data_IF_437743183380
#
_entry.id   IF_437743183380
#
_cell.length_a   1.000
_cell.length_b   1.000
_cell.length_c   1.000
_cell.angle_alpha   90.00
_cell.angle_beta   90.00
_cell.angle_gamma   90.00
#
_symmetry.space_group_name_H-M   'P 1'
#
loop_
_entity.id
_entity.type
_entity.pdbx_description
1 polymer ?
#
# COMPACT_ATOMS: atom_id res chain seq x y z
N UNK A 1 -6.97 -4.04 -17.12
CA UNK A 1 -7.08 -4.81 -15.53
C UNK A 1 -5.71 -5.77 -16.13
N UNK A 2 -5.00 -5.51 -15.36
CA UNK A 2 -3.89 -6.34 -15.14
C UNK A 2 -3.31 -6.34 -13.54
N UNK A 3 -3.49 -8.09 -13.54
CA UNK A 3 -3.25 -8.71 -12.22
C UNK A 3 -1.57 -9.28 -12.32
N UNK A 4 -0.90 -8.18 -11.12
CA UNK A 4 0.58 -8.88 -10.97
C UNK A 4 0.28 -10.20 -9.52
N UNK A 5 1.24 -11.34 -9.75
CA UNK A 5 1.10 -12.18 -8.86
C UNK A 5 2.73 -11.74 -8.26
N UNK A 6 2.63 -11.82 -7.21
CA UNK A 6 3.63 -11.74 -6.40
C UNK A 6 4.41 -13.13 -5.76
N UNK A 7 5.88 -13.32 -6.90
CA UNK A 7 6.60 -14.33 -7.01
C UNK A 7 7.96 -14.00 -6.01
N UNK A 8 8.26 -15.14 -5.06
CA UNK A 8 9.48 -14.70 -4.37
C UNK A 8 10.38 -15.96 -5.40
N UNK A 9 11.72 -15.52 -6.04
CA UNK A 9 12.71 -16.00 -6.13
C UNK A 9 14.08 -16.06 -5.40
N UNK A 10 14.89 -16.91 -4.87
CA UNK A 10 15.68 -16.36 -4.00
C UNK A 10 17.21 -17.10 -4.80
N UNK A 11 17.51 -16.46 -5.94
CA UNK A 11 18.48 -16.40 -6.75
C UNK A 11 18.71 -15.31 -7.26
N UNK A 12 19.72 -14.32 -6.76
CA UNK A 12 20.44 -13.40 -7.31
C UNK A 12 21.06 -13.83 -8.49
N UNK A 13 20.79 -13.58 -9.99
CA UNK A 13 21.63 -13.57 -10.77
C UNK A 13 20.50 -12.79 -12.15
N UNK A 14 20.57 -11.29 -12.04
CA UNK A 14 20.19 -10.60 -13.38
C UNK A 14 20.41 -11.35 -14.74
N UNK A 15 19.63 -11.20 -15.71
CA UNK A 15 19.46 -9.99 -16.59
C UNK A 15 18.33 -9.87 -17.82
N UNK A 16 18.25 -9.29 -18.27
CA UNK A 16 17.42 -8.95 -19.10
C UNK A 16 15.70 -9.34 -19.46
N UNK A 17 15.08 -7.47 -19.54
CA UNK A 17 13.97 -7.43 -19.74
C UNK A 17 13.38 -7.82 -21.40
N UNK A 18 12.79 -8.80 -21.80
CA UNK A 18 11.78 -8.13 -22.67
C UNK A 18 10.97 -8.50 -22.45
N UNK A 19 9.37 -8.08 -23.01
CA UNK A 19 8.21 -7.81 -22.80
C UNK A 19 7.66 -9.52 -23.39
N UNK A 20 7.54 -9.90 -21.95
CA UNK A 20 6.69 -11.27 -21.85
C UNK A 20 5.51 -10.98 -20.64
N UNK A 21 4.43 -11.05 -20.94
CA UNK A 21 3.79 -11.31 -19.14
C UNK A 21 4.33 -12.75 -19.10
N UNK A 22 5.36 -12.76 -17.80
CA UNK A 22 6.15 -13.62 -17.57
C UNK A 22 5.21 -13.60 -16.26
N UNK A 23 4.73 -15.34 -16.10
CA UNK A 23 4.16 -15.85 -15.01
C UNK A 23 5.58 -16.54 -14.31
N UNK A 24 5.86 -15.72 -13.66
CA UNK A 24 7.13 -15.62 -12.86
C UNK A 24 6.29 -16.94 -11.80
N UNK A 25 7.09 -17.65 -11.28
CA UNK A 25 6.52 -18.65 -9.99
C UNK A 25 7.51 -18.88 -9.16
N UNK A 26 7.36 -18.77 -8.04
CA UNK A 26 7.92 -18.46 -6.34
C UNK A 26 8.91 -19.27 -6.23
N UNK A 27 10.26 -19.11 -6.10
CA UNK A 27 10.95 -19.93 -5.12
C UNK A 27 11.18 -19.88 -3.79
N UNK A 28 11.34 -21.40 -3.48
CA UNK A 28 10.71 -21.59 -2.06
C UNK A 28 11.60 -21.42 -0.90
N UNK A 29 11.60 -21.00 0.34
CA UNK A 29 12.35 -20.91 1.49
C UNK A 29 12.27 -22.64 1.65
N UNK A 30 13.64 -23.06 1.51
CA UNK A 30 13.78 -24.51 2.01
C UNK A 30 13.44 -25.65 1.24
N UNK A 31 14.21 -26.02 0.47
CA UNK A 31 13.68 -27.43 -0.23
C UNK A 31 12.31 -27.04 -1.44
N UNK A 32 12.86 -26.17 -2.60
CA UNK A 32 11.88 -26.59 -3.60
C UNK A 32 10.29 -26.36 -3.91
N UNK A 33 9.79 -26.01 -2.71
CA UNK A 33 8.76 -25.30 -2.03
C UNK A 33 8.24 -23.71 -3.11
N UNK A 34 7.35 -23.74 -3.89
CA UNK A 34 6.79 -21.91 -4.11
C UNK A 34 6.33 -21.76 -3.32
N UNK A 35 6.51 -20.35 -2.26
CA UNK A 35 5.66 -19.72 -1.98
C UNK A 35 4.32 -18.99 -2.85
N UNK A 36 3.52 -18.78 -2.74
CA UNK A 36 2.37 -17.85 -3.27
C UNK A 36 1.85 -17.36 -2.49
N UNK A 37 1.60 -15.77 -2.82
CA UNK A 37 1.10 -14.80 -2.19
C UNK A 37 0.23 -14.17 -2.66
N UNK A 38 -0.25 -13.23 -2.02
CA UNK A 38 -1.99 -12.47 -2.94
C UNK A 38 -1.36 -11.63 -3.83
N UNK A 39 -1.96 -11.71 -5.14
CA UNK A 39 -1.90 -10.90 -6.43
C UNK A 39 -2.14 -9.49 -6.10
N UNK A 40 -1.21 -8.25 -6.81
CA UNK A 40 -1.28 -7.23 -6.71
C UNK A 40 -2.27 -6.86 -8.15
N UNK A 41 -3.10 -6.22 -8.17
CA UNK A 41 -4.14 -5.72 -8.71
C UNK A 41 -3.64 -4.03 -9.30
N UNK A 42 -3.57 -3.96 -10.79
CA UNK A 42 -3.40 -3.06 -11.55
C UNK A 42 -4.66 -2.65 -12.49
N UNK A 43 -5.21 -1.41 -12.03
CA UNK A 43 -6.19 -0.44 -12.76
C UNK A 43 -5.63 1.10 -13.29
N UNK A 44 -5.66 1.05 -14.39
CA UNK A 44 -5.71 1.95 -15.49
C UNK A 44 -6.88 2.55 -15.62
N UNK A 45 -7.40 3.89 -15.55
CA UNK A 45 -8.71 4.39 -15.87
C UNK A 45 -8.07 5.84 -16.02
N UNK A 46 -9.32 6.81 -16.34
CA UNK A 46 -9.48 7.84 -16.47
C UNK A 46 -10.52 8.51 -15.41
N UNK A 47 -9.65 9.54 -14.28
CA UNK A 47 -10.62 10.46 -13.69
C UNK A 47 -10.68 11.92 -14.44
N UNK A 48 -11.72 11.99 -14.83
CA UNK A 48 -12.14 13.46 -15.00
C UNK A 48 -11.13 13.97 -16.17
N UNK A 49 -10.95 12.76 -17.26
CA UNK A 49 -9.89 13.25 -18.34
C UNK A 49 -8.46 12.88 -17.66
N UNK A 50 -8.26 12.45 -17.13
CA UNK A 50 -7.02 12.34 -16.23
C UNK A 50 -6.55 10.96 -16.03
N UNK A 51 -5.44 10.17 -16.85
CA UNK A 51 -5.10 8.90 -16.51
C UNK A 51 -4.43 8.65 -15.44
N UNK A 52 -5.15 7.69 -14.30
CA UNK A 52 -4.86 7.68 -13.36
C UNK A 52 -4.47 5.87 -13.10
N UNK A 53 -3.53 5.30 -12.46
CA UNK A 53 -2.68 4.26 -12.58
C UNK A 53 -2.91 3.76 -10.96
N UNK A 54 -4.20 2.61 -10.58
CA UNK A 54 -4.14 2.45 -9.23
C UNK A 54 -3.85 1.17 -8.95
N UNK A 55 -2.74 0.73 -8.03
CA UNK A 55 -2.59 -0.59 -7.44
C UNK A 55 -2.78 -1.21 -6.51
N UNK A 56 -3.99 -2.00 -6.28
CA UNK A 56 -4.53 -2.36 -4.94
C UNK A 56 -3.81 -3.83 -4.56
N UNK A 57 -3.50 -3.72 -3.14
CA UNK A 57 -2.63 -4.38 -2.22
C UNK A 57 -3.44 -5.36 -1.37
N UNK A 58 -3.35 -6.40 -1.07
CA UNK A 58 -3.50 -7.54 0.09
C UNK A 58 -2.36 -8.19 0.76
N UNK A 59 -1.00 -7.88 1.15
CA UNK A 59 0.17 -7.95 1.28
C UNK A 59 0.37 -9.37 2.34
N UNK A 60 1.18 -10.65 2.43
CA UNK A 60 0.83 -11.36 3.60
C UNK A 60 0.70 -11.28 4.70
N UNK A 61 0.28 -11.41 5.86
CA UNK A 61 -0.05 -11.42 6.75
C UNK A 61 1.25 -11.69 8.01
N UNK A 62 1.46 -11.00 8.93
CA UNK A 62 1.95 -11.33 10.01
C UNK A 62 2.26 -12.82 10.39
N UNK A 63 1.56 -13.43 9.96
CA UNK A 63 1.45 -14.97 10.41
C UNK A 63 2.29 -15.91 10.47
N UNK A 64 2.67 -16.39 11.93
CA UNK A 64 3.73 -16.91 12.20
C UNK A 64 4.89 -16.04 12.44
N UNK A 65 4.07 -14.95 12.83
CA UNK A 65 5.25 -13.98 13.51
C UNK A 65 5.69 -13.11 12.21
N UNK A 66 6.04 -11.60 12.85
CA UNK A 66 6.54 -10.67 11.91
C UNK A 66 7.44 -11.02 11.29
N UNK A 67 8.85 -11.32 11.84
CA UNK A 67 10.32 -11.20 11.44
C UNK A 67 10.10 -12.69 10.57
N UNK A 68 9.30 -13.63 10.80
CA UNK A 68 9.31 -14.92 10.13
C UNK A 68 8.53 -14.25 8.24
N UNK A 69 7.65 -13.75 8.28
CA UNK A 69 6.91 -13.34 7.29
C UNK A 69 7.23 -12.16 6.48
N UNK A 70 7.84 -11.33 7.19
CA UNK A 70 8.65 -9.90 6.70
C UNK A 70 9.26 -10.18 5.11
N UNK A 71 10.23 -11.26 4.75
CA UNK A 71 10.42 -11.61 3.80
C UNK A 71 9.23 -11.53 2.35
N UNK A 72 8.41 -12.08 2.79
CA UNK A 72 6.93 -12.17 1.67
C UNK A 72 6.41 -10.78 1.65
N UNK A 73 6.31 -9.95 2.26
CA UNK A 73 6.38 -8.22 2.38
C UNK A 73 6.85 -7.22 1.89
N UNK A 74 8.55 -7.84 1.75
CA UNK A 74 9.47 -7.27 1.39
C UNK A 74 9.57 -7.53 0.10
N UNK A 75 9.54 -8.71 -0.62
CA UNK A 75 8.95 -8.88 -2.38
C UNK A 75 7.86 -8.54 -2.87
N UNK A 76 6.55 -8.32 -2.07
CA UNK A 76 5.77 -7.68 -2.18
C UNK A 76 5.79 -5.98 -2.55
N UNK A 77 6.45 -5.80 -1.65
CA UNK A 77 7.04 -4.08 -2.04
C UNK A 77 7.57 -4.02 -2.85
N UNK A 78 9.10 -4.85 -3.40
CA UNK A 78 9.71 -5.06 -4.43
C UNK A 78 8.83 -5.06 -5.49
N UNK A 79 7.80 -5.79 -5.86
CA UNK A 79 7.23 -6.10 -6.68
C UNK A 79 6.35 -4.46 -7.08
N UNK A 80 5.96 -4.09 -6.13
CA UNK A 80 4.68 -3.14 -6.17
C UNK A 80 5.51 -2.07 -6.55
N UNK A 81 6.94 -1.78 -6.58
CA UNK A 81 7.91 -1.04 -7.16
C UNK A 81 8.17 -1.33 -8.97
N UNK A 82 8.35 -2.08 -8.98
CA UNK A 82 8.95 -2.94 -10.41
C UNK A 82 7.25 -2.44 -11.24
N UNK A 83 6.14 -2.84 -10.62
CA UNK A 83 4.91 -2.32 -11.27
C UNK A 83 4.76 -0.84 -11.90
N UNK A 84 5.13 -0.10 -10.44
CA UNK A 84 5.42 1.24 -10.90
C UNK A 84 6.26 2.45 -11.83
N UNK A 85 7.83 1.07 -11.73
CA UNK A 85 8.75 1.51 -12.35
C UNK A 85 8.61 1.64 -14.38
N UNK A 86 7.55 -0.03 -14.32
CA UNK A 86 7.22 0.02 -16.10
C UNK A 86 6.09 0.87 -16.15
N UNK A 87 5.32 1.68 -15.35
CA UNK A 87 4.13 2.57 -15.84
C UNK A 87 5.31 4.07 -15.52
N UNK A 88 6.26 4.60 -14.79
CA UNK A 88 6.99 5.31 -15.26
C UNK A 88 7.84 5.38 -16.48
N UNK A 89 8.36 4.49 -17.36
CA UNK A 89 9.05 3.84 -18.19
C UNK A 89 8.38 4.31 -19.29
N UNK A 90 7.02 4.10 -19.23
CA UNK A 90 6.12 4.61 -20.18
C UNK A 90 5.69 6.44 -20.01
N UNK A 91 5.33 6.23 -18.94
CA UNK A 91 5.24 7.64 -18.67
C UNK A 91 5.68 8.63 -17.35
N UNK A 92 6.98 9.42 -17.32
CA UNK A 92 7.68 9.74 -16.28
C UNK A 92 6.80 10.50 -15.40
N UNK A 93 5.65 11.28 -15.91
CA UNK A 93 4.90 12.39 -14.74
C UNK A 93 3.28 11.26 -14.48
N UNK A 94 3.47 9.77 -14.53
CA UNK A 94 2.48 9.01 -14.47
C UNK A 94 1.53 9.33 -12.85
N UNK A 95 0.61 9.92 -13.15
CA UNK A 95 -0.40 9.69 -11.43
C UNK A 95 -0.73 8.06 -10.86
N UNK A 96 0.34 7.66 -10.14
CA UNK A 96 -0.39 6.35 -9.74
C UNK A 96 -0.50 6.29 -8.08
N UNK A 97 -1.46 5.78 -8.07
CA UNK A 97 -1.74 5.75 -6.51
C UNK A 97 -1.74 4.01 -5.98
N UNK A 98 -1.11 3.97 -5.10
CA UNK A 98 -0.65 2.25 -4.54
C UNK A 98 -1.64 2.30 -2.69
N UNK A 99 -2.38 1.14 -2.81
CA UNK A 99 -3.14 0.87 -1.50
C UNK A 99 -3.40 0.26 -1.19
N UNK A 100 -4.01 -0.32 0.27
CA UNK A 100 -4.50 -1.49 0.91
C UNK A 100 -3.97 -1.71 1.93
N UNK A 101 -4.03 -2.77 2.76
CA UNK A 101 -3.75 -3.27 3.63
C UNK A 101 -2.36 -4.05 3.36
N UNK A 102 -1.11 -3.45 3.86
CA UNK A 102 0.48 -3.81 3.54
C UNK A 102 0.48 -4.56 4.20
N UNK A 103 -0.02 -5.26 5.49
CA UNK A 103 0.58 -6.05 6.73
C UNK A 103 1.88 -5.47 7.23
N UNK A 104 2.15 -4.34 7.14
CA UNK A 104 3.31 -3.89 7.60
C UNK A 104 3.01 -1.86 7.52
N UNK A 105 3.78 -1.78 8.65
CA UNK A 105 3.74 -0.44 9.03
C UNK A 105 4.46 0.54 8.08
N UNK A 106 4.22 1.73 8.07
CA UNK A 106 4.80 3.14 7.18
C UNK A 106 6.63 2.93 7.14
N UNK A 107 7.09 2.65 8.53
CA UNK A 107 8.26 2.32 8.77
C UNK A 107 8.68 1.12 8.66
N UNK A 108 8.10 -0.20 7.59
CA UNK A 108 9.02 -1.25 7.83
C UNK A 108 9.78 -1.09 6.55
N UNK A 109 10.85 -1.96 6.34
CA UNK A 109 10.96 -1.87 4.83
C UNK A 109 10.86 -2.57 3.75
N UNK A 110 9.67 -3.54 3.56
CA UNK A 110 8.81 -3.43 2.51
C UNK A 110 8.10 -1.92 2.50
N UNK A 111 7.77 -1.24 2.96
CA UNK A 111 7.51 -0.06 2.32
C UNK A 111 8.78 1.32 2.33
N UNK A 112 9.47 1.58 3.38
CA UNK A 112 10.50 2.09 2.78
C UNK A 112 11.73 1.82 2.09
N UNK A 113 12.26 0.60 1.56
CA UNK A 113 13.20 0.41 0.82
C UNK A 113 12.61 -0.47 -0.26
N UNK A 114 11.61 -1.14 0.04
CA UNK A 114 10.48 -1.83 -1.27
C UNK A 114 10.18 -1.15 -2.08
N UNK A 115 9.06 -0.20 -1.23
CA UNK A 115 8.62 0.87 -2.39
C UNK A 115 9.14 2.11 -2.68
N UNK A 116 10.06 2.10 -1.50
CA UNK A 116 11.03 3.56 -1.40
C UNK A 116 10.23 4.71 -0.94
N UNK A 117 9.05 4.40 -0.69
CA UNK A 117 8.24 5.96 0.21
C UNK A 117 8.88 6.93 0.99
N UNK A 118 8.56 7.88 0.90
CA UNK A 118 8.96 9.33 1.74
C UNK A 118 7.87 9.37 2.61
N UNK A 119 8.32 10.06 3.90
CA UNK A 119 6.84 10.66 4.84
C UNK A 119 7.36 12.13 4.39
N UNK A 120 8.02 13.17 3.39
CA UNK A 120 7.81 14.21 3.65
C UNK A 120 7.65 14.58 2.17
N UNK A 121 6.94 15.30 1.44
CA UNK A 121 6.56 15.74 0.11
C UNK A 121 7.96 16.13 -0.48
N UNK A 122 8.58 17.21 0.49
CA UNK A 122 9.88 18.11 0.02
C UNK A 122 11.16 16.94 -0.49
N UNK A 123 11.14 15.34 -0.01
CA UNK A 123 11.82 14.14 -0.22
C UNK A 123 11.32 13.93 -0.97
N UNK A 124 10.17 13.97 -1.89
CA UNK A 124 9.90 12.95 -2.72
C UNK A 124 10.58 13.85 -4.38
N UNK A 125 11.10 12.82 -4.79
CA UNK A 125 12.03 12.86 -5.85
C UNK A 125 11.20 12.53 -7.83
N UNK A 126 11.15 12.86 -8.72
CA UNK A 126 10.89 12.26 -9.79
C UNK A 126 10.81 10.92 -9.65
N UNK A 127 9.96 9.99 -10.14
CA UNK A 127 9.60 8.44 -9.56
C UNK A 127 9.29 8.27 -7.98
N UNK A 128 9.45 9.14 -7.32
CA UNK A 128 9.17 9.02 -5.63
C UNK A 128 7.86 8.93 -5.80
N UNK A 129 7.54 8.35 -4.42
CA UNK A 129 6.48 8.04 -3.99
C UNK A 129 6.19 8.50 -2.69
N UNK A 130 4.87 9.41 -1.98
CA UNK A 130 4.95 9.85 -1.15
C UNK A 130 3.54 9.34 -0.06
N UNK A 131 4.05 9.13 1.34
CA UNK A 131 3.51 7.99 2.19
C UNK A 131 2.94 8.86 2.88
N UNK A 132 1.39 9.74 3.09
CA UNK A 132 1.32 10.51 4.09
C UNK A 132 0.36 9.65 5.52
N UNK A 133 0.71 8.37 5.22
CA UNK A 133 0.44 7.60 6.62
C UNK A 133 1.57 7.26 7.81
N UNK A 134 2.52 7.31 6.67
CA UNK A 134 3.91 7.75 8.01
C UNK A 134 4.13 8.99 8.82
N UNK A 135 3.66 9.77 8.53
CA UNK A 135 3.26 11.10 9.67
C UNK A 135 2.13 10.89 10.05
N UNK A 136 1.27 10.19 9.87
CA UNK A 136 0.06 9.87 10.87
C UNK A 136 0.31 9.50 12.13
N UNK A 137 1.53 7.53 11.50
CA UNK A 137 1.53 6.82 12.63
C UNK A 137 2.25 8.28 13.49
N UNK A 138 3.31 8.76 13.25
CA UNK A 138 4.47 9.70 14.36
C UNK A 138 3.43 10.34 15.09
N UNK A 139 2.25 10.45 14.59
CA UNK A 139 1.70 11.39 15.38
C UNK A 139 0.35 10.76 16.61
N UNK A 140 0.28 9.48 16.49
CA UNK A 140 -0.26 8.73 17.22
C UNK A 140 -1.54 8.20 16.88
N UNK A 141 -1.73 7.86 15.24
CA UNK A 141 -2.82 7.64 15.05
C UNK A 141 -2.97 5.87 14.48
N UNK A 142 -4.10 5.56 14.17
CA UNK A 142 -3.93 3.96 14.01
C UNK A 142 -5.27 3.50 13.42
N UNK A 143 -5.00 2.66 12.04
CA UNK A 143 -6.20 1.86 11.42
C UNK A 143 -6.71 0.79 12.21
N UNK A 144 -5.51 0.03 13.03
CA UNK A 144 -5.86 -1.27 13.77
C UNK A 144 -5.33 -1.31 15.04
N UNK A 145 -5.34 -1.85 15.77
CA UNK A 145 -4.56 -2.38 16.62
C UNK A 145 -4.41 -3.88 17.02
N UNK A 146 -3.16 -4.46 17.58
CA UNK A 146 -2.24 -5.77 18.17
C UNK A 146 -2.46 -5.76 19.22
N UNK A 147 -2.89 -6.64 20.08
CA UNK A 147 -2.24 -6.46 21.52
C UNK A 147 -1.63 -4.96 22.12
N UNK A 148 -2.60 -4.02 22.24
CA UNK A 148 -2.88 -2.80 22.85
C UNK A 148 -1.81 -1.70 22.10
N UNK A 149 -1.18 -2.20 21.12
CA UNK A 149 -0.49 -1.74 20.49
C UNK A 149 -1.04 -1.29 18.87
N UNK A 150 -1.53 0.53 18.70
CA UNK A 150 -2.01 0.81 17.50
C UNK A 150 -1.08 0.71 16.55
N UNK A 151 -1.51 0.30 15.36
CA UNK A 151 -0.73 0.71 13.82
C UNK A 151 -1.34 1.12 12.74
N UNK A 152 -0.61 1.83 11.42
CA UNK A 152 -1.63 1.74 10.21
C UNK A 152 -0.76 0.79 9.31
N UNK A 153 -1.60 0.16 8.72
CA UNK A 153 -1.12 -0.79 7.79
C UNK A 153 -1.66 -0.70 6.52
N UNK A 154 -3.42 -0.25 6.60
CA UNK A 154 -4.32 0.59 5.19
C UNK A 154 -3.30 1.71 5.28
N UNK A 155 -3.05 1.88 3.72
CA UNK A 155 -2.20 2.73 3.64
C UNK A 155 -2.93 3.16 2.08
N UNK A 156 -2.75 4.72 1.78
CA UNK A 156 -2.82 5.10 0.18
C UNK A 156 -1.75 5.65 -0.10
N UNK A 157 -1.06 5.88 -0.61
CA UNK A 157 0.50 6.36 -1.50
C UNK A 157 0.04 7.09 -2.69
N UNK A 158 1.05 8.06 -3.21
CA UNK A 158 0.42 8.67 -4.24
C UNK A 158 2.21 8.99 -4.88
N UNK A 159 1.94 9.01 -6.16
CA UNK A 159 3.29 9.31 -6.88
C UNK A 159 3.54 10.87 -6.71
N UNK A 160 4.79 10.92 -7.17
CA UNK A 160 5.21 13.19 -7.32
C UNK A 160 4.34 13.75 -7.93
N UNK A 161 4.09 13.14 -8.56
CA UNK A 161 2.81 13.58 -10.10
C UNK A 161 1.53 14.16 -9.16
N UNK A 162 1.17 13.67 -7.95
CA UNK A 162 0.12 14.39 -7.20
C UNK A 162 0.67 15.47 -6.24
N UNK A 163 1.74 15.37 -5.95
CA UNK A 163 1.52 16.94 -4.82
C UNK A 163 2.43 17.75 -5.66
N UNK A 164 2.72 17.73 -7.15
CA UNK A 164 3.45 18.96 -8.01
C UNK A 164 2.20 20.39 -7.90
N UNK A 165 2.96 21.30 -7.63
CA UNK A 165 1.74 22.55 -7.60
C UNK A 165 1.39 23.31 -8.75
N UNK A 166 0.80 22.27 -9.70
CA UNK A 166 -0.32 22.64 -10.85
C UNK A 166 -1.53 22.11 -10.61
N UNK A 167 -2.67 23.12 -10.19
CA UNK A 167 -3.65 23.14 -9.79
C UNK A 167 -4.94 23.09 -10.68
N UNK A 168 -4.08 22.51 -12.17
CA UNK A 168 -4.69 22.44 -13.65
C UNK A 168 -5.44 20.83 -13.25
N UNK A 169 -4.67 20.20 -12.82
CA UNK A 169 -4.73 18.83 -12.62
C UNK A 169 -4.84 18.18 -11.47
N UNK A 170 -5.20 17.24 -11.32
CA UNK A 170 -5.77 16.46 -9.68
C UNK A 170 -4.17 16.32 -9.09
N UNK A 171 -4.38 16.60 -7.73
CA UNK A 171 -3.31 16.62 -6.71
C UNK A 171 -3.45 16.03 -5.34
N UNK A 172 -2.91 15.42 -4.74
CA UNK A 172 -3.17 15.29 -3.36
C UNK A 172 -3.08 16.64 -2.28
N UNK A 173 -4.41 16.44 -1.55
CA UNK A 173 -4.88 17.32 -0.54
C UNK A 173 -4.34 17.01 0.87
N UNK A 174 -5.18 15.95 1.34
CA UNK A 174 -5.36 15.00 2.46
C UNK A 174 -5.36 13.75 2.74
N UNK A 175 -4.99 13.02 3.65
CA UNK A 175 -4.97 11.61 4.08
C UNK A 175 -6.13 12.17 5.41
N UNK A 176 -6.73 11.17 5.68
CA UNK A 176 -7.24 10.39 7.22
C UNK A 176 -7.65 9.12 7.14
N UNK A 177 -7.86 9.12 8.47
CA UNK A 177 -8.50 7.47 9.00
C UNK A 177 -9.84 7.39 9.50
N UNK A 178 -10.41 6.91 8.69
CA UNK A 178 -12.19 7.44 9.28
C UNK A 178 -12.48 6.03 10.30
N UNK A 179 -12.93 6.69 11.67
CA UNK A 179 -12.67 5.81 12.94
C UNK A 179 -13.78 7.12 13.49
N UNK A 180 -15.34 6.84 13.27
CA UNK A 180 -16.55 7.62 13.49
C UNK A 180 -17.06 6.21 14.88
N UNK A 181 -17.65 7.09 15.75
CA UNK A 181 -18.23 6.96 16.81
C UNK A 181 -18.78 5.32 16.62
N UNK A 182 -19.33 5.12 15.50
CA UNK A 182 -20.50 4.17 15.38
C UNK A 182 -19.55 2.72 15.14
N UNK A 183 -18.48 3.29 14.71
CA UNK A 183 -17.43 2.35 14.28
C UNK A 183 -16.05 1.53 15.29
N UNK A 184 -15.96 2.23 16.32
CA UNK A 184 -15.79 1.80 17.72
C UNK A 184 -16.31 1.19 18.76
N UNK A 185 -15.48 0.18 19.32
CA UNK A 185 -15.77 -0.78 20.07
C UNK A 185 -16.01 0.47 22.02
N UNK A 186 -17.20 0.06 22.40
CA UNK A 186 -17.38 1.39 23.58
C UNK A 186 -17.08 0.81 24.68
N UNK A 187 -16.82 -0.21 24.77
CA UNK A 187 -16.99 -1.09 26.43
C UNK A 187 -15.81 -2.24 26.44
N UNK A 188 -15.39 -2.45 27.66
CA UNK A 188 -14.72 -3.64 27.31
C UNK A 188 -12.88 -3.57 26.78
N UNK A 189 -12.33 -4.91 26.90
CA UNK A 189 -10.74 -5.10 27.10
C UNK A 189 -10.32 -4.17 25.11
N UNK A 190 -11.67 -4.03 24.51
CA UNK A 190 -10.89 -3.83 23.34
C UNK A 190 -11.60 -1.90 22.82
N UNK A 191 -11.87 -1.21 23.89
CA UNK A 191 -12.42 0.19 24.03
C UNK A 191 -11.42 1.07 23.26
N UNK A 192 -12.29 1.45 22.60
CA UNK A 192 -11.16 2.57 21.52
C UNK A 192 -10.84 1.39 20.05
N UNK A 193 -10.65 0.49 19.89
CA UNK A 193 -10.48 -0.48 18.36
C UNK A 193 -11.80 -0.35 17.87
N UNK A 194 -11.24 -0.60 16.38
CA UNK A 194 -12.05 -0.78 15.13
C UNK A 194 -13.40 -1.73 15.92
N UNK A 195 -14.65 -2.00 15.42
CA UNK A 195 -15.69 -2.37 15.76
C UNK A 195 -15.70 -3.76 15.37
N UNK A 196 -15.20 -4.76 15.17
CA UNK A 196 -15.28 -6.10 14.50
C UNK A 196 -16.30 -6.74 14.80
N UNK A 197 -16.78 -7.51 13.74
CA UNK A 197 -18.22 -8.04 13.84
C UNK A 197 -17.97 -9.13 14.19
N UNK A 198 -19.02 -9.75 15.59
CA UNK A 198 -18.89 -11.07 16.51
C UNK A 198 -20.10 -11.62 16.02
N UNK A 199 -19.97 -12.85 16.54
CA UNK A 199 -21.50 -13.67 17.06
C UNK A 199 -22.92 -12.74 17.55
N UNK A 200 -22.73 -11.95 18.66
CA UNK A 200 -23.26 -11.17 19.44
C UNK A 200 -23.22 -9.32 19.79
N UNK A 201 -21.98 -8.97 18.38
CA UNK A 201 -22.01 -7.76 17.75
C UNK A 201 -21.81 -7.29 16.32
N UNK A 202 -22.97 -6.58 16.04
CA UNK A 202 -22.75 -6.34 14.48
C UNK A 202 -21.69 -5.33 14.12
N UNK A 203 -20.42 -5.79 13.80
CA UNK A 203 -19.21 -4.58 13.82
C UNK A 203 -19.30 -4.54 12.29
N UNK A 204 -18.20 -3.62 11.79
CA UNK A 204 -17.50 -3.54 10.31
C UNK A 204 -16.46 -4.00 10.02
N UNK A 205 -15.22 -3.93 10.40
CA UNK A 205 -13.44 -4.52 10.30
C UNK A 205 -13.05 -4.20 11.73
N UNK A 206 -12.64 -4.93 11.58
CA UNK A 206 -11.13 -4.72 12.42
C UNK A 206 -10.04 -4.06 12.35
N UNK A 207 -10.54 -3.02 11.12
CA UNK A 207 -9.44 -1.91 10.43
C UNK A 207 -10.42 -0.70 10.21
N UNK A 208 -10.35 0.31 10.65
CA UNK A 208 -10.69 1.38 10.45
C UNK A 208 -10.41 1.90 8.90
N UNK A 209 -11.52 2.39 7.88
CA UNK A 209 -10.85 2.61 6.24
C UNK A 209 -9.98 4.13 6.43
N UNK A 210 -9.48 3.91 5.45
CA UNK A 210 -8.44 5.44 5.13
C UNK A 210 -8.65 5.76 3.80
N UNK A 211 -8.66 7.05 3.81
CA UNK A 211 -8.60 7.62 2.78
C UNK A 211 -7.70 8.87 2.36
N UNK A 212 -7.71 9.25 0.78
CA UNK A 212 -7.33 10.52 0.65
C UNK A 212 -8.46 11.23 -0.23
N UNK A 213 -8.29 12.63 0.00
CA UNK A 213 -8.49 13.89 -1.06
C UNK A 213 -7.66 13.94 -2.01
N UNK A 214 -8.33 14.40 -3.67
CA UNK A 214 -7.74 14.53 -4.39
C UNK A 214 -8.40 16.07 -4.69
N UNK A 215 -7.64 16.93 -5.40
CA UNK A 215 -8.37 18.16 -5.72
C UNK A 215 -7.79 18.83 -6.84
N UNK A 216 -8.94 19.43 -7.60
CA UNK A 216 -8.12 19.71 -9.00
C UNK A 216 -9.04 21.29 -9.02
N UNK A 217 -8.64 22.59 -9.88
CA UNK A 217 -9.60 23.83 -10.11
C UNK A 217 -10.65 23.21 -11.06
N UNK A 218 -11.81 23.74 -10.54
CA UNK A 218 -12.55 23.73 -11.39
C UNK A 218 -12.22 24.50 -13.25
N UNK A 219 -12.61 24.20 -14.26
CA UNK A 219 -12.59 25.24 -15.18
C UNK A 219 -13.63 25.42 -15.67
#
# INVERSE_FOLDING_TARGET
LLIYRNQMNNTAKDKDATEEVVEEKPEAVGKDERVYTRDQLLVTGFLDGEEVNIIVNHWPSRSGGEKKSSPFREAAGRLNRQIMDSIFKINPNAKIITMGDLNDGSYNKSVKEGIGAKRKKEEVKQFGIYNPFEEMFYKGNSSLFYRDAGDIFDQIMVSEAFIQKDYSSFRYWKAGIYNKPYMITKTGQYKGYPLRHSLTEIGYSDHFPVYIYLIKEIK
#
